data_IF_803455274993
#
_entry.id   IF_803455274993
#
_cell.length_a   1.000
_cell.length_b   1.000
_cell.length_c   1.000
_cell.angle_alpha   90.00
_cell.angle_beta   90.00
_cell.angle_gamma   90.00
#
_symmetry.space_group_name_H-M   'P 1'
#
loop_
_entity.id
_entity.type
_entity.pdbx_description
1 polymer ?
#
# COMPACT_ATOMS: atom_id res chain seq x y z
N UNK A 1 -26.89 16.71 -53.13
CA UNK A 1 -27.23 15.56 -52.47
C UNK A 1 -25.74 15.69 -51.35
N UNK A 2 -25.78 16.21 -50.43
CA UNK A 2 -24.98 16.51 -49.37
C UNK A 2 -25.40 16.56 -48.20
N UNK A 3 -26.56 16.90 -48.04
CA UNK A 3 -26.92 17.31 -46.27
C UNK A 3 -27.71 16.41 -45.38
N UNK A 4 -27.28 14.77 -45.84
CA UNK A 4 -27.64 14.16 -44.41
C UNK A 4 -26.25 12.98 -44.08
N UNK A 5 -25.18 13.54 -44.46
CA UNK A 5 -24.27 13.04 -43.53
C UNK A 5 -23.93 13.65 -42.19
N UNK A 6 -24.17 14.88 -42.17
CA UNK A 6 -23.41 15.18 -40.54
C UNK A 6 -24.74 15.44 -39.50
N UNK A 7 -25.29 14.09 -39.57
CA UNK A 7 -26.33 14.47 -38.40
C UNK A 7 -26.01 12.93 -37.66
N UNK A 8 -24.72 12.51 -37.92
CA UNK A 8 -25.02 10.94 -37.10
C UNK A 8 -23.59 10.99 -35.95
N UNK A 9 -23.25 12.59 -35.60
CA UNK A 9 -22.31 12.20 -35.15
C UNK A 9 -22.22 12.72 -33.60
N UNK A 10 -23.63 12.63 -32.98
CA UNK A 10 -23.65 13.40 -31.49
C UNK A 10 -25.36 12.52 -30.95
N UNK A 11 -25.21 11.30 -31.31
CA UNK A 11 -25.82 10.36 -30.12
C UNK A 11 -25.04 10.35 -28.60
N UNK A 12 -25.34 10.96 -27.61
CA UNK A 12 -24.81 10.47 -26.31
C UNK A 12 -25.10 9.40 -25.95
N UNK A 13 -23.51 8.54 -25.85
CA UNK A 13 -23.63 7.21 -25.55
C UNK A 13 -24.35 7.36 -24.33
N UNK A 14 -25.43 6.48 -23.62
CA UNK A 14 -26.39 6.30 -23.01
C UNK A 14 -25.23 5.80 -22.14
N UNK A 15 -24.26 5.98 -21.38
CA UNK A 15 -23.65 4.81 -19.83
C UNK A 15 -24.64 4.05 -19.33
N UNK A 16 -24.74 2.27 -19.56
CA UNK A 16 -25.33 1.78 -18.95
C UNK A 16 -25.59 1.97 -17.04
N UNK A 17 -27.06 1.65 -17.08
CA UNK A 17 -27.04 2.05 -15.27
C UNK A 17 -25.55 1.61 -14.27
N UNK A 18 -25.52 0.55 -15.22
CA UNK A 18 -24.48 0.00 -14.26
C UNK A 18 -22.63 0.40 -14.21
N UNK A 19 -22.22 0.94 -15.27
CA UNK A 19 -21.56 1.64 -15.53
C UNK A 19 -21.31 2.93 -14.73
N UNK A 20 -22.57 3.68 -14.70
CA UNK A 20 -22.77 5.15 -13.32
C UNK A 20 -22.41 4.45 -12.27
N UNK A 21 -23.19 3.37 -11.31
CA UNK A 21 -22.82 3.17 -10.37
C UNK A 21 -21.76 2.50 -10.12
N UNK A 22 -21.01 1.88 -10.76
CA UNK A 22 -19.48 1.88 -10.70
C UNK A 22 -18.64 3.02 -10.51
N UNK A 23 -18.76 4.09 -11.12
CA UNK A 23 -18.34 5.40 -11.18
C UNK A 23 -18.23 6.36 -10.04
N UNK A 24 -19.71 5.73 -9.57
CA UNK A 24 -19.93 6.77 -8.50
C UNK A 24 -18.90 6.91 -7.06
N UNK A 25 -19.35 7.86 -6.54
CA UNK A 25 -18.20 7.78 -5.01
C UNK A 25 -19.02 6.44 -3.97
N UNK A 26 -18.27 5.99 -3.22
CA UNK A 26 -18.67 5.49 -2.37
C UNK A 26 -19.49 5.95 -1.01
N UNK A 27 -19.86 5.12 -0.60
CA UNK A 27 -20.46 6.40 0.77
C UNK A 27 -19.66 5.86 1.87
N UNK A 28 -19.14 6.60 2.43
CA UNK A 28 -18.39 6.50 3.71
C UNK A 28 -18.89 5.41 5.36
N UNK A 29 -19.94 6.10 4.96
CA UNK A 29 -20.71 5.37 6.50
C UNK A 29 -21.48 4.46 6.28
N UNK A 30 -20.79 3.51 5.34
CA UNK A 30 -21.61 2.17 5.03
C UNK A 30 -20.78 1.07 5.14
N UNK A 31 -21.12 0.42 6.67
CA UNK A 31 -20.35 -0.86 7.50
C UNK A 31 -19.89 -2.10 6.50
N UNK A 32 -19.96 -1.69 5.04
CA UNK A 32 -19.84 -2.71 4.31
C UNK A 32 -18.10 -2.74 3.79
N UNK A 33 -17.59 -1.12 4.07
CA UNK A 33 -16.94 -0.43 3.79
C UNK A 33 -15.89 -0.86 4.67
N UNK A 34 -16.24 -0.83 6.37
CA UNK A 34 -14.88 -1.19 7.21
C UNK A 34 -14.93 -2.86 7.37
N UNK A 35 -15.97 -3.83 7.17
CA UNK A 35 -15.68 -5.08 7.50
C UNK A 35 -15.25 -5.42 5.58
N UNK A 36 -14.79 -4.36 4.50
CA UNK A 36 -13.77 -4.68 3.50
C UNK A 36 -12.40 -4.10 3.90
N UNK A 37 -12.23 -3.41 4.66
CA UNK A 37 -10.92 -2.86 5.28
C UNK A 37 -10.08 -3.37 6.36
N UNK A 38 -11.52 -4.01 6.95
CA UNK A 38 -10.71 -4.89 7.80
C UNK A 38 -10.91 -6.45 7.68
N UNK A 39 -11.31 -6.90 6.50
CA UNK A 39 -11.00 -8.14 6.04
C UNK A 39 -9.60 -7.83 4.90
N UNK A 40 -9.24 -6.92 4.42
CA UNK A 40 -7.75 -6.69 3.77
C UNK A 40 -6.77 -6.63 4.93
N UNK A 41 -7.01 -5.92 6.26
CA UNK A 41 -6.10 -5.83 7.18
C UNK A 41 -5.78 -7.40 7.40
N UNK A 42 -6.59 -8.38 7.77
CA UNK A 42 -6.55 -9.99 7.77
C UNK A 42 -5.90 -10.17 6.84
N UNK A 43 -6.03 -10.21 5.70
CA UNK A 43 -5.55 -11.12 4.45
C UNK A 43 -3.61 -10.66 4.43
N UNK A 44 -3.31 -9.26 5.01
CA UNK A 44 -2.00 -8.47 5.01
C UNK A 44 -1.41 -9.30 6.00
N UNK A 45 -2.02 -9.33 7.34
CA UNK A 45 -1.84 -10.40 8.32
C UNK A 45 -1.37 -11.75 7.92
N UNK A 46 -2.28 -12.27 7.14
CA UNK A 46 -1.83 -13.67 6.85
C UNK A 46 -0.75 -13.56 5.91
N UNK A 47 -0.84 -13.15 4.75
CA UNK A 47 0.56 -12.49 3.83
C UNK A 47 1.77 -12.75 4.58
N UNK A 48 1.42 -11.96 5.51
CA UNK A 48 3.56 -11.72 6.38
C UNK A 48 3.47 -12.70 7.43
N UNK A 49 2.47 -13.45 7.79
CA UNK A 49 2.52 -14.69 8.51
C UNK A 49 3.49 -16.01 7.42
N UNK A 50 2.90 -16.11 6.54
CA UNK A 50 3.82 -16.78 5.39
C UNK A 50 4.77 -16.43 4.64
N UNK A 51 5.26 -15.08 4.51
CA UNK A 51 6.46 -14.57 3.93
C UNK A 51 7.26 -14.70 5.09
N UNK A 52 7.07 -14.21 6.59
CA UNK A 52 8.20 -13.69 7.18
C UNK A 52 9.03 -15.53 7.38
N UNK A 53 8.17 -16.05 7.68
CA UNK A 53 9.53 -17.49 7.85
C UNK A 53 10.14 -18.11 6.57
N UNK A 54 9.45 -17.52 5.37
CA UNK A 54 10.63 -17.89 4.15
C UNK A 54 11.32 -16.84 3.97
N UNK A 55 11.41 -15.72 3.97
CA UNK A 55 11.76 -14.71 3.63
C UNK A 55 12.59 -14.03 4.65
N UNK A 56 12.34 -14.04 5.78
CA UNK A 56 12.89 -13.87 7.47
C UNK A 56 12.48 -11.77 6.84
N UNK A 57 11.62 -11.43 6.25
CA UNK A 57 11.51 -10.10 5.66
C UNK A 57 9.14 -9.88 5.57
N UNK A 58 8.92 -8.77 5.78
CA UNK A 58 7.60 -8.69 6.22
C UNK A 58 7.10 -8.03 4.70
N UNK A 59 6.32 -8.60 3.91
CA UNK A 59 6.02 -7.87 2.28
C UNK A 59 4.95 -6.86 2.74
N UNK A 60 4.43 -6.68 3.86
CA UNK A 60 3.11 -5.91 3.91
C UNK A 60 3.69 -4.55 5.08
N UNK A 61 4.25 -5.46 6.30
CA UNK A 61 4.69 -4.43 7.71
C UNK A 61 6.01 -3.70 7.36
N UNK A 62 5.95 -2.94 6.77
CA UNK A 62 6.95 -1.72 6.48
C UNK A 62 8.23 -1.07 7.65
N UNK A 63 6.69 -0.71 8.55
CA UNK A 63 7.50 -0.55 10.18
C UNK A 63 8.21 -1.68 10.47
N UNK A 64 8.01 -3.19 10.92
CA UNK A 64 8.75 -4.07 10.89
C UNK A 64 10.24 -4.27 10.36
N UNK A 65 9.89 -3.74 8.56
CA UNK A 65 11.17 -3.91 7.92
C UNK A 65 12.10 -3.12 8.13
N UNK A 66 11.62 -1.46 8.76
CA UNK A 66 12.80 -0.18 9.14
C UNK A 66 12.95 -1.18 10.37
N UNK A 67 12.41 -1.37 11.21
CA UNK A 67 13.52 -1.92 12.52
C UNK A 67 14.27 -3.33 12.28
N UNK A 68 14.10 -3.89 11.41
CA UNK A 68 14.63 -5.12 10.72
C UNK A 68 15.79 -4.72 10.31
N UNK A 69 15.77 -3.12 9.23
CA UNK A 69 16.45 -2.68 8.38
C UNK A 69 18.13 -1.52 9.60
N UNK A 70 17.44 -1.43 10.38
CA UNK A 70 18.05 -0.43 11.89
C UNK A 70 18.89 -1.65 12.57
N UNK A 71 18.29 -2.74 12.81
CA UNK A 71 19.16 -3.59 13.60
C UNK A 71 20.03 -3.86 12.77
N UNK A 72 19.77 -4.70 11.53
CA UNK A 72 20.99 -5.05 10.52
C UNK A 72 21.81 -4.37 10.45
N UNK A 73 21.84 -2.89 10.16
CA UNK A 73 22.65 -1.80 10.15
C UNK A 73 23.52 -1.70 11.50
N UNK A 74 23.51 -1.25 12.45
CA UNK A 74 23.65 -1.27 13.54
C UNK A 74 24.70 -3.06 13.90
N UNK A 75 24.11 -3.71 13.36
CA UNK A 75 25.14 -5.07 13.66
C UNK A 75 26.52 -4.90 12.16
N UNK A 76 26.22 -4.27 11.86
CA UNK A 76 27.43 -3.71 10.72
C UNK A 76 28.42 -2.78 11.17
N UNK A 77 27.81 -1.79 12.23
CA UNK A 77 28.87 -0.77 12.77
C UNK A 77 29.49 -1.27 14.11
N UNK A 78 29.37 -2.04 14.59
CA UNK A 78 30.20 -2.75 15.89
C UNK A 78 29.83 -3.64 17.02
N UNK A 79 28.30 -3.39 16.99
CA UNK A 79 27.69 -4.09 18.24
C UNK A 79 27.38 -5.72 17.39
N UNK A 80 28.42 -6.56 17.34
CA UNK A 80 28.26 -7.92 17.06
C UNK A 80 27.45 -8.82 18.22
N UNK A 81 26.32 -8.59 18.32
CA UNK A 81 25.77 -9.98 18.90
C UNK A 81 25.73 -11.03 17.83
N UNK A 82 26.53 -12.06 18.36
CA UNK A 82 26.60 -13.55 17.94
C UNK A 82 25.08 -14.12 17.77
N UNK A 83 23.89 -13.40 16.83
CA UNK A 83 22.80 -13.62 16.92
C UNK A 83 23.08 -14.61 15.36
N UNK A 84 22.80 -15.65 14.90
CA UNK A 84 22.62 -16.69 14.13
C UNK A 84 21.40 -16.14 12.93
N UNK A 85 21.11 -14.78 13.02
CA UNK A 85 20.18 -14.44 12.08
C UNK A 85 20.42 -13.53 11.44
N UNK A 86 20.84 -13.88 9.94
CA UNK A 86 21.46 -13.03 9.26
C UNK A 86 20.11 -12.84 8.31
N UNK A 87 19.31 -11.93 8.79
CA UNK A 87 18.17 -10.43 7.80
C UNK A 87 18.70 -10.35 6.98
N UNK A 88 18.69 -10.41 5.11
CA UNK A 88 19.05 -10.10 3.92
C UNK A 88 18.73 -9.34 3.82
N UNK A 89 19.37 -8.15 4.12
CA UNK A 89 19.05 -6.84 3.62
C UNK A 89 18.51 -6.41 2.53
N UNK A 90 18.74 -7.44 1.54
CA UNK A 90 18.12 -7.33 -0.13
C UNK A 90 17.06 -7.13 -0.23
N UNK A 91 16.26 -8.47 1.09
CA UNK A 91 14.88 -8.47 0.73
C UNK A 91 14.10 -7.77 1.42
N UNK A 92 14.30 -6.97 2.20
CA UNK A 92 14.14 -5.92 3.39
C UNK A 92 13.87 -4.39 2.59
N UNK A 93 15.33 -4.34 1.86
CA UNK A 93 15.28 -2.48 0.60
C UNK A 93 14.53 -2.99 -0.67
N UNK A 94 13.98 -4.38 -0.86
CA UNK A 94 12.92 -4.99 -2.05
C UNK A 94 11.95 -4.67 -1.67
N UNK A 95 11.37 -5.06 -0.20
CA UNK A 95 10.39 -4.88 0.08
C UNK A 95 9.49 -3.08 0.37
N UNK A 96 10.76 -2.52 0.90
CA UNK A 96 10.37 -1.10 1.68
C UNK A 96 10.66 -0.27 -0.65
N UNK A 97 11.41 -0.46 -1.17
CA UNK A 97 11.15 0.22 -2.15
C UNK A 97 9.90 0.36 -3.47
N UNK A 98 9.91 -1.18 -3.27
CA UNK A 98 8.33 -1.53 -3.92
C UNK A 98 7.26 -0.82 -3.54
N UNK A 99 7.25 -1.02 -1.89
CA UNK A 99 6.13 -0.55 -0.90
C UNK A 99 6.06 1.02 -1.50
N UNK A 100 6.92 1.90 -1.59
CA UNK A 100 6.96 3.13 -1.74
C UNK A 100 6.45 3.19 -3.17
N UNK A 101 6.62 2.82 -4.34
CA UNK A 101 6.24 2.72 -5.84
C UNK A 101 5.14 2.18 -5.80
N UNK A 102 4.52 1.29 -5.48
CA UNK A 102 3.11 0.92 -5.05
C UNK A 102 1.89 1.76 -4.57
N UNK A 103 2.99 2.39 -3.66
CA UNK A 103 1.91 4.01 -2.71
C UNK A 103 1.83 5.02 -3.45
N UNK A 104 3.52 5.54 -3.81
CA UNK A 104 3.23 6.95 -5.16
C UNK A 104 2.12 6.31 -6.69
N UNK A 105 2.64 5.31 -7.34
CA UNK A 105 1.99 4.78 -8.08
C UNK A 105 0.10 4.83 -8.22
N UNK A 106 -0.13 4.40 -7.40
CA UNK A 106 -1.50 4.04 -6.32
C UNK A 106 -1.99 5.38 -6.52
N UNK A 107 -1.19 5.85 -5.40
CA UNK A 107 -1.59 7.43 -5.13
C UNK A 107 -1.94 8.71 -6.58
N UNK A 108 -0.30 8.50 -7.25
CA UNK A 108 -0.87 9.31 -8.04
C UNK A 108 -1.98 8.88 -9.17
N UNK A 109 -2.01 7.90 -9.76
CA UNK A 109 -3.27 7.41 -10.29
C UNK A 109 -4.75 7.90 -10.44
N UNK A 110 -4.72 7.30 -9.31
CA UNK A 110 -6.52 8.22 -8.21
C UNK A 110 -6.62 9.71 -8.12
N UNK A 111 -5.14 10.19 -8.08
CA UNK A 111 -5.10 11.95 -8.00
C UNK A 111 -5.17 12.11 -9.50
N UNK A 112 -4.38 11.72 -10.11
CA UNK A 112 -5.12 12.32 -11.61
C UNK A 112 -6.09 11.71 -12.70
N UNK A 113 -6.70 10.15 -11.82
CA UNK A 113 -8.16 10.03 -12.70
C UNK A 113 -9.37 10.62 -11.54
N UNK A 114 -9.02 11.52 -10.75
CA UNK A 114 -10.06 12.32 -9.92
C UNK A 114 -10.44 10.97 -9.30
N UNK A 115 -10.27 9.95 -9.49
CA UNK A 115 -10.97 8.62 -9.09
C UNK A 115 -10.92 8.12 -7.37
N UNK A 116 -10.52 8.60 -6.57
CA UNK A 116 -10.46 9.02 -5.35
C UNK A 116 -11.23 8.48 -4.06
N UNK A 117 -12.24 8.38 -4.11
CA UNK A 117 -13.41 7.64 -3.77
C UNK A 117 -14.68 6.64 -4.70
N UNK A 118 -14.02 6.30 -5.55
CA UNK A 118 -14.75 5.30 -6.69
C UNK A 118 -15.14 4.00 -6.75
N UNK A 119 -16.43 3.53 -6.66
CA UNK A 119 -16.05 2.03 -6.55
C UNK A 119 -15.33 1.06 -6.86
N UNK A 120 -15.26 1.97 -8.48
CA UNK A 120 -14.33 1.16 -9.63
C UNK A 120 -12.59 1.25 -9.12
N UNK A 121 -12.28 2.31 -8.78
CA UNK A 121 -10.67 2.65 -8.77
C UNK A 121 -10.77 1.18 -6.77
N UNK A 122 -11.74 1.29 -6.36
CA UNK A 122 -11.36 0.08 -5.03
C UNK A 122 -11.02 -1.26 -5.82
N UNK A 123 -12.11 -1.92 -6.57
CA UNK A 123 -12.62 -3.12 -7.11
C UNK A 123 -10.93 -3.11 -8.16
N UNK A 124 -10.79 -2.35 -8.66
CA UNK A 124 -9.19 -2.43 -9.62
C UNK A 124 -8.24 -2.25 -8.96
N UNK A 125 -8.11 -1.80 -7.99
CA UNK A 125 -6.65 -1.68 -6.79
C UNK A 125 -7.14 -3.50 -6.31
N UNK A 126 -8.01 -3.64 -5.67
CA UNK A 126 -8.16 -4.89 -4.89
C UNK A 126 -8.24 -6.08 -6.22
N UNK A 127 -8.54 -6.12 -7.61
CA UNK A 127 -8.40 -7.14 -8.06
C UNK A 127 -6.68 -7.14 -8.70
N UNK A 128 -6.07 -6.04 -8.93
CA UNK A 128 -4.98 -6.01 -9.51
C UNK A 128 -3.69 -6.65 -8.46
N UNK A 129 -3.96 -5.80 -7.33
CA UNK A 129 -3.16 -6.53 -5.75
C UNK A 129 -3.50 -8.25 -5.67
N UNK A 130 -4.72 -8.52 -6.13
CA UNK A 130 -5.01 -10.30 -5.98
C UNK A 130 -4.15 -10.79 -6.93
N UNK A 131 -4.31 -10.38 -8.61
CA UNK A 131 -3.65 -10.94 -9.56
C UNK A 131 -2.09 -11.06 -9.00
N UNK A 132 -1.62 -9.82 -8.40
CA UNK A 132 -0.15 -9.82 -8.08
C UNK A 132 0.15 -10.70 -7.15
N UNK A 133 -0.65 -11.19 -5.80
CA UNK A 133 -0.34 -11.90 -5.09
C UNK A 133 -0.21 -13.51 -5.07
N UNK A 134 -0.97 -13.63 -6.55
CA UNK A 134 -1.75 -14.93 -7.15
C UNK A 134 -0.31 -15.27 -7.89
N UNK A 135 0.36 -14.35 -8.48
CA UNK A 135 1.70 -14.39 -9.39
C UNK A 135 2.51 -14.68 -8.42
N UNK A 136 2.95 -14.21 -7.94
CA UNK A 136 3.79 -14.09 -6.48
C UNK A 136 3.69 -15.44 -5.35
N UNK A 137 2.47 -16.38 -5.40
CA UNK A 137 1.85 -17.31 -4.88
C UNK A 137 2.76 -18.54 -6.25
N UNK A 138 2.10 -18.66 -7.32
CA UNK A 138 2.95 -19.48 -8.56
C UNK A 138 4.39 -19.06 -8.72
N UNK A 139 5.23 -17.55 -8.39
CA UNK A 139 6.52 -17.74 -8.62
C UNK A 139 7.25 -18.99 -7.47
N UNK A 140 6.68 -18.96 -6.59
CA UNK A 140 6.86 -19.46 -5.06
C UNK A 140 6.33 -20.99 -5.55
N UNK A 141 5.59 -21.88 -5.43
CA UNK A 141 4.88 -22.82 -6.12
C UNK A 141 6.22 -23.99 -7.60
N UNK A 142 6.57 -22.42 -8.55
CA UNK A 142 7.00 -23.06 -9.48
C UNK A 142 8.79 -23.42 -8.94
N UNK A 143 9.14 -22.56 -8.36
CA UNK A 143 10.58 -22.56 -7.56
C UNK A 143 10.31 -22.65 -5.99
N UNK A 144 9.82 -24.27 -5.96
CA UNK A 144 10.54 -24.26 -4.56
C UNK A 144 11.96 -24.35 -4.13
N UNK A 145 12.28 -23.34 -3.75
CA UNK A 145 13.58 -22.60 -3.49
C UNK A 145 13.23 -23.37 -1.81
N UNK A 146 14.06 -24.43 -1.76
CA UNK A 146 14.49 -25.52 0.00
C UNK A 146 15.46 -24.44 0.53
N UNK A 147 15.56 -24.43 1.91
CA UNK A 147 16.14 -23.45 2.67
C UNK A 147 17.06 -23.47 2.53
N UNK A 148 17.65 -22.05 2.08
CA UNK A 148 18.97 -21.26 2.23
C UNK A 148 19.91 -22.34 1.84
N UNK A 149 20.12 -22.31 0.38
CA UNK A 149 21.40 -22.84 -0.30
C UNK A 149 22.11 -21.60 -0.65
N UNK A 150 23.08 -21.26 -0.31
CA UNK A 150 23.93 -20.01 -0.32
C UNK A 150 23.95 -18.85 -1.24
N UNK A 151 23.39 -19.97 -2.59
CA UNK A 151 23.74 -19.29 -4.16
C UNK A 151 22.03 -18.64 -4.50
N UNK A 152 20.46 -19.68 -3.41
CA UNK A 152 19.56 -19.52 -4.08
C UNK A 152 18.99 -18.08 -2.86
N UNK A 153 19.61 -17.55 -2.10
CA UNK A 153 19.11 -16.37 -1.40
C UNK A 153 18.38 -15.03 -2.06
N UNK A 154 19.03 -15.10 -3.15
CA UNK A 154 18.52 -13.69 -3.68
C UNK A 154 18.39 -14.25 -5.28
N UNK A 155 17.59 -15.47 -5.50
CA UNK A 155 16.82 -15.80 -6.76
C UNK A 155 15.94 -15.03 -6.82
N UNK A 156 16.06 -14.68 -8.20
CA UNK A 156 14.89 -13.42 -9.03
C UNK A 156 13.75 -13.90 -8.40
N UNK A 157 13.17 -15.02 -8.56
CA UNK A 157 12.14 -15.53 -8.18
C UNK A 157 11.38 -14.95 -6.53
N UNK A 158 12.19 -15.60 -5.78
CA UNK A 158 12.18 -14.68 -4.41
C UNK A 158 11.89 -12.98 -3.97
N UNK A 159 13.19 -12.38 -4.98
CA UNK A 159 12.91 -11.23 -5.02
C UNK A 159 11.88 -10.75 -5.68
N UNK A 160 11.27 -10.74 -6.64
CA UNK A 160 9.90 -10.31 -7.49
C UNK A 160 9.24 -10.63 -6.53
N UNK A 161 9.01 -12.13 -5.86
CA UNK A 161 7.41 -12.31 -5.06
C UNK A 161 7.47 -11.35 -4.38
N UNK A 162 9.01 -10.67 -3.16
CA UNK A 162 8.69 -9.82 -2.37
C UNK A 162 8.27 -8.17 -2.95
N UNK A 163 8.81 -8.05 -4.23
CA UNK A 163 8.85 -6.78 -4.53
C UNK A 163 7.05 -6.77 -5.26
N UNK A 164 6.33 -7.90 -5.78
CA UNK A 164 4.91 -8.06 -6.34
C UNK A 164 3.72 -7.67 -4.76
N UNK A 165 4.26 -8.66 -4.14
CA UNK A 165 3.12 -8.36 -2.47
C UNK A 165 3.58 -6.91 -1.92
N UNK A 166 4.80 -6.43 -2.00
CA UNK A 166 5.27 -5.06 -0.99
C UNK A 166 4.64 -4.55 -2.22
N UNK A 167 4.46 -3.95 -3.41
CA UNK A 167 3.89 -3.14 -4.31
C UNK A 167 2.55 -3.11 -4.14
N UNK A 168 1.66 -4.49 -4.36
CA UNK A 168 0.35 -4.84 -3.92
C UNK A 168 -0.19 -4.26 -2.44
N UNK A 169 0.80 -4.31 -1.47
CA UNK A 169 0.06 -3.69 -0.49
C UNK A 169 0.54 -2.33 -0.46
N UNK A 170 1.51 -1.53 -0.62
CA UNK A 170 1.39 -0.44 -0.47
C UNK A 170 0.19 0.19 -1.60
N UNK A 171 0.01 -0.16 -2.96
CA UNK A 171 -1.30 -0.09 -3.60
C UNK A 171 -2.64 0.11 -2.32
N UNK A 172 -2.57 -0.96 -1.88
CA UNK A 172 -3.98 -0.84 -1.01
C UNK A 172 -4.04 0.01 -0.08
N UNK A 173 -2.95 0.28 0.37
CA UNK A 173 -2.70 1.52 1.27
C UNK A 173 -3.03 2.63 0.96
N UNK A 174 -3.02 3.00 -0.09
CA UNK A 174 -3.02 4.50 -1.11
C UNK A 174 -4.45 4.54 -0.98
N UNK A 175 -5.32 3.20 -1.26
CA UNK A 175 -6.27 3.27 -1.57
C UNK A 175 -6.94 3.58 -0.20
N UNK A 176 -6.62 3.20 0.66
CA UNK A 176 -7.57 2.59 1.98
C UNK A 176 -7.28 4.73 2.84
N UNK A 177 -6.37 4.80 2.16
CA UNK A 177 -6.73 6.40 2.82
C UNK A 177 -7.15 7.21 2.17
N UNK A 178 -6.87 7.43 0.83
CA UNK A 178 -8.12 8.10 -0.04
C UNK A 178 -9.56 7.96 0.07
N UNK A 179 -9.94 6.80 0.85
CA UNK A 179 -11.55 6.62 1.59
C UNK A 179 -11.77 7.41 2.60
N UNK A 180 -10.71 7.97 3.66
CA UNK A 180 -11.03 8.71 4.75
C UNK A 180 -11.02 8.51 5.64
N UNK A 181 -11.12 6.94 6.06
CA UNK A 181 -11.38 6.31 7.29
C UNK A 181 -9.81 5.66 7.73
N UNK A 182 -9.27 6.67 8.60
CA UNK A 182 -8.04 6.39 8.98
C UNK A 182 -7.84 5.31 10.45
N UNK A 183 -9.02 5.05 10.68
CA UNK A 183 -9.46 4.57 11.68
C UNK A 183 -9.17 2.66 11.85
N UNK A 184 -8.93 2.50 10.33
CA UNK A 184 -8.61 0.66 10.00
C UNK A 184 -7.78 0.60 9.08
N UNK A 185 -6.43 0.44 10.12
CA UNK A 185 -5.20 0.44 9.27
C UNK A 185 -5.01 -0.77 8.39
N UNK A 186 -4.84 -1.05 7.18
CA UNK A 186 -4.87 -1.87 6.30
C UNK A 186 -3.56 -2.70 6.27
N UNK A 187 -2.54 -1.64 6.56
CA UNK A 187 -0.98 -2.68 6.89
C UNK A 187 -0.44 -1.95 8.42
N UNK A 188 0.82 -2.59 8.32
CA UNK A 188 1.48 -2.05 9.62
C UNK A 188 2.74 -1.09 8.78
N UNK A 189 2.45 0.42 8.50
CA UNK A 189 3.15 1.31 7.92
C UNK A 189 2.93 3.06 8.76
N UNK A 190 4.04 3.49 8.95
CA UNK A 190 3.41 4.58 9.51
C UNK A 190 3.03 5.65 8.73
N UNK A 191 2.08 6.15 8.85
CA UNK A 191 1.04 7.13 7.82
C UNK A 191 1.57 8.05 7.56
N UNK A 192 2.47 9.02 7.97
CA UNK A 192 3.22 10.26 7.91
C UNK A 192 4.20 9.76 6.42
N UNK A 193 4.38 7.88 6.57
CA UNK A 193 5.55 7.99 5.25
C UNK A 193 4.76 7.68 3.74
N UNK A 194 3.46 6.74 4.04
CA UNK A 194 2.22 7.51 3.47
C UNK A 194 1.96 8.46 2.42
N UNK A 195 1.27 9.31 3.63
CA UNK A 195 0.70 10.31 3.01
C UNK A 195 1.92 11.22 2.40
N UNK A 196 2.93 11.14 2.23
CA UNK A 196 4.18 11.87 1.79
C UNK A 196 4.19 11.39 0.30
N UNK A 197 3.95 9.90 0.25
CA UNK A 197 4.21 9.28 -1.00
C UNK A 197 2.67 9.61 -2.39
N UNK A 198 1.34 10.24 -1.26
CA UNK A 198 0.49 10.29 -1.86
C UNK A 198 -0.35 11.57 -2.48
N UNK A 199 0.33 12.40 -1.88
CA UNK A 199 0.50 14.31 -1.94
C UNK A 199 0.35 14.35 -4.04
N UNK A 200 -0.63 15.02 -3.98
CA UNK A 200 -0.57 15.80 -5.14
C UNK A 200 0.25 16.96 -5.19
N UNK A 201 0.57 17.58 -4.36
CA UNK A 201 1.83 18.33 -4.63
C UNK A 201 3.14 17.74 -4.30
N UNK A 202 3.35 16.35 -4.52
CA UNK A 202 4.79 16.21 -4.84
C UNK A 202 5.51 16.84 -5.51
N UNK A 203 5.64 17.12 -6.29
CA UNK A 203 6.03 17.97 -7.73
C UNK A 203 6.23 19.33 -7.90
N UNK A 204 4.97 20.37 -6.40
CA UNK A 204 5.04 21.39 -6.46
C UNK A 204 6.42 22.05 -5.84
N UNK A 205 6.63 23.51 -6.41
CA UNK A 205 8.08 23.84 -5.94
C UNK A 205 7.74 24.14 -4.59
N UNK A 206 8.99 23.84 -3.89
CA UNK A 206 9.68 24.45 -2.43
C UNK A 206 8.94 25.64 -1.82
N UNK A 207 9.17 26.89 -2.51
CA UNK A 207 7.98 27.37 -2.51
C UNK A 207 6.77 27.83 -2.14
N UNK A 208 5.94 27.34 -2.83
CA UNK A 208 4.62 26.81 -2.28
C UNK A 208 4.00 26.12 -1.43
N UNK A 209 5.37 25.66 -0.24
CA UNK A 209 5.00 24.25 0.36
C UNK A 209 4.92 25.02 2.31
N UNK A 210 5.61 26.11 1.99
CA UNK A 210 5.43 27.30 3.32
C UNK A 210 3.95 27.21 3.91
N UNK A 211 3.42 27.03 3.47
CA UNK A 211 1.89 27.08 3.99
C UNK A 211 1.29 25.41 5.12
N UNK A 212 2.34 24.82 4.68
CA UNK A 212 2.26 23.37 5.39
C UNK A 212 1.93 23.53 6.81
N UNK A 213 2.35 24.75 7.40
CA UNK A 213 2.38 24.34 9.02
C UNK A 213 0.95 24.57 9.99
N UNK A 214 0.07 25.53 9.28
CA UNK A 214 -1.33 25.76 10.10
C UNK A 214 -2.48 25.09 9.91
N UNK A 215 -3.12 24.56 9.36
CA UNK A 215 -4.45 24.02 9.34
C UNK A 215 -4.72 22.64 9.06
N UNK A 216 -4.01 21.92 8.23
CA UNK A 216 -4.75 20.62 7.71
C UNK A 216 -3.96 19.54 8.81
N UNK A 217 -2.38 19.76 9.16
CA UNK A 217 -1.55 18.82 9.58
C UNK A 217 -2.39 18.67 11.28
N UNK A 218 -2.27 20.11 11.67
CA UNK A 218 -3.04 19.88 13.46
C UNK A 218 -4.23 18.95 13.42
N UNK A 219 -5.04 19.53 12.22
CA UNK A 219 -6.43 18.33 12.68
C UNK A 219 -6.41 17.03 13.16
N UNK A 220 -5.41 16.18 12.07
CA UNK A 220 -5.20 14.82 11.73
C UNK A 220 -4.44 14.44 13.10
N UNK A 221 -3.87 15.03 13.50
CA UNK A 221 -2.54 15.00 14.64
C UNK A 221 -3.21 15.11 15.68
N UNK A 222 -3.84 16.44 15.85
CA UNK A 222 -4.61 16.33 17.20
C UNK A 222 -5.49 15.17 17.77
N UNK A 223 -6.24 14.84 16.12
CA UNK A 223 -7.58 13.54 16.67
C UNK A 223 -6.63 12.12 17.06
N UNK A 224 -5.76 12.16 16.37
CA UNK A 224 -4.27 10.81 16.40
C UNK A 224 -3.76 10.94 17.82
N UNK A 225 -3.35 12.30 18.44
CA UNK A 225 -2.63 12.27 20.02
C UNK A 225 -4.00 12.20 21.29
N UNK A 226 -5.00 13.04 20.97
CA UNK A 226 -5.75 12.64 21.87
C UNK A 226 -6.45 11.33 22.14
N UNK A 227 -6.61 10.82 21.27
CA UNK A 227 -7.08 9.04 21.27
C UNK A 227 -5.80 8.48 21.45
N UNK A 228 -4.19 8.62 21.49
CA UNK A 228 -3.20 7.97 22.62
C UNK A 228 -3.36 8.83 24.20
N UNK A 229 -3.76 9.21 24.42
CA UNK A 229 -3.67 10.23 25.03
C UNK A 229 -5.22 9.57 26.46
N UNK A 230 -6.18 9.42 25.48
CA UNK A 230 -7.54 9.00 25.90
C UNK A 230 -7.42 7.09 26.56
N UNK A 231 -6.90 6.87 25.96
CA UNK A 231 -6.85 5.06 25.96
C UNK A 231 -5.55 4.82 26.54
N UNK A 232 -5.97 5.40 28.26
CA UNK A 232 -4.42 5.22 29.10
C UNK A 232 -4.62 3.04 29.47
N UNK A 233 -3.88 3.11 28.62
CA UNK A 233 -3.36 1.32 29.08
C UNK A 233 -2.33 1.52 30.35
N UNK A 234 -3.06 1.81 31.01
CA UNK A 234 -1.99 1.20 32.42
C UNK A 234 -1.62 -0.06 32.05
N UNK A 235 -0.15 0.36 32.18
CA UNK A 235 0.89 -0.23 32.39
C UNK A 235 1.26 -0.36 33.81
N UNK A 236 1.29 -0.98 34.18
CA UNK A 236 2.08 -1.42 36.56
C UNK A 236 0.88 -0.18 36.71
#
# INVERSE_FOLDING_TARGET
MDTDVEKIENVPRQKSKFWSWLTSNIDRDQHWLELELTALALQTGIVDACTFPKFHCFTSNQTGNTVLFAVTAFSLFGTRQETNFTVPAAHIGTSLAFFCIGTFVAGQIANRLQCKSSRLWLLITNLVGTIMVFIAALLNYLNPTGRYDGDAINSASIICSIGLQAFSAGAQVAMSRQLGKPEIPTTQTTAAYVDLFVDDRFFAPIKDNRSRESKDYLSGYAVCWKFYWCSGVSLC
#
